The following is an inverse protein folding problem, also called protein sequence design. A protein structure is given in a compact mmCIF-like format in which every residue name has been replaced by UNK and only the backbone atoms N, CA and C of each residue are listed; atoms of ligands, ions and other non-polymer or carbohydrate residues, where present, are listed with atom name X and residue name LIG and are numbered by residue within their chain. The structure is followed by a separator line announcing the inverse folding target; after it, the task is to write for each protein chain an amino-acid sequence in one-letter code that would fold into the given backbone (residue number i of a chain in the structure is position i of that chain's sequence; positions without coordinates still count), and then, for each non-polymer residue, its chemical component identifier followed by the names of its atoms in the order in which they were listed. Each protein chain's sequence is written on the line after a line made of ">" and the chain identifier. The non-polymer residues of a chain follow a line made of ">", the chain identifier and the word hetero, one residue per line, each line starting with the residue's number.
data_IF_531379115095
#
_entry.id   IF_531379115095
#
_cell.length_a   1.000
_cell.length_b   1.000
_cell.length_c   1.000
_cell.angle_alpha   90.00
_cell.angle_beta   90.00
_cell.angle_gamma   90.00
#
_symmetry.space_group_name_H-M   'P 1'
#
loop_
_entity.id
_entity.type
_entity.pdbx_description
1 polymer ?
#
# COMPACT_ATOMS: atom_id res chain seq x y z
N UNK A 1 3.19 -10.62 -9.73
CA UNK A 1 3.27 -10.85 -8.62
C UNK A 1 4.02 -10.17 -7.51
N UNK A 2 4.69 -10.55 -7.94
CA UNK A 2 6.51 -9.65 -6.89
C UNK A 2 6.31 -8.39 -7.20
N UNK A 3 5.94 -7.39 -9.06
CA UNK A 3 5.94 -6.10 -9.18
C UNK A 3 4.93 -5.78 -8.85
N UNK A 4 3.30 -5.82 -8.22
CA UNK A 4 2.52 -5.81 -7.30
C UNK A 4 2.60 -5.35 -6.42
N UNK A 5 3.56 -6.24 -5.91
CA UNK A 5 3.85 -6.24 -4.17
C UNK A 5 4.51 -4.98 -4.00
N UNK A 6 5.55 -4.61 -5.23
CA UNK A 6 6.65 -3.53 -5.11
C UNK A 6 6.07 -2.15 -5.49
N UNK A 7 5.26 -2.07 -6.37
CA UNK A 7 3.75 -1.40 -6.67
C UNK A 7 3.28 -1.02 -5.40
N UNK A 8 2.10 -1.76 -4.46
CA UNK A 8 1.52 -1.67 -3.52
C UNK A 8 2.88 -0.92 -2.34
N UNK A 9 3.60 -1.39 -2.19
CA UNK A 9 4.67 -1.37 -0.96
C UNK A 9 4.77 0.25 -1.27
N UNK A 10 5.81 0.47 -2.33
CA UNK A 10 6.04 2.07 -2.86
C UNK A 10 4.21 3.05 -2.39
N UNK A 11 3.54 2.63 -3.05
CA UNK A 11 2.61 3.43 -2.21
C UNK A 11 2.24 3.37 -0.92
N UNK A 12 2.44 2.09 -0.30
CA UNK A 12 2.34 2.67 1.24
C UNK A 12 3.12 3.35 1.82
N UNK A 13 4.39 3.19 1.31
CA UNK A 13 5.26 4.30 1.80
C UNK A 13 5.04 5.49 1.63
N UNK A 14 4.75 6.13 0.47
CA UNK A 14 4.19 7.49 -0.07
C UNK A 14 3.41 8.01 0.68
N UNK A 15 2.24 7.33 0.76
CA UNK A 15 0.67 7.34 1.90
C UNK A 15 1.36 7.70 3.25
N UNK A 16 1.75 6.95 3.64
CA UNK A 16 2.84 7.49 5.23
C UNK A 16 3.45 8.48 5.31
N UNK A 17 4.19 9.21 4.36
CA UNK A 17 5.00 9.81 3.76
C UNK A 17 4.16 11.48 3.94
N UNK A 18 2.82 11.57 3.13
CA UNK A 18 2.24 12.14 3.21
C UNK A 18 0.71 12.41 4.44
N UNK A 19 0.49 11.23 4.98
CA UNK A 19 -0.06 11.01 5.92
C UNK A 19 0.51 11.74 7.67
N UNK A 20 1.95 11.68 7.62
CA UNK A 20 2.74 12.12 8.23
C UNK A 20 2.79 13.50 8.59
N UNK A 21 2.93 14.63 7.13
CA UNK A 21 3.23 15.77 6.62
C UNK A 21 4.55 15.68 6.73
N UNK A 22 5.24 15.36 6.35
CA UNK A 22 6.21 14.71 5.53
C UNK A 22 6.44 15.24 4.47
N UNK A 23 5.41 15.17 3.33
CA UNK A 23 5.16 15.67 1.96
C UNK A 23 3.83 16.35 2.02
N UNK A 24 3.61 17.46 1.85
CA UNK A 24 2.54 18.31 1.36
C UNK A 24 2.73 19.92 2.76
N UNK A 25 2.90 20.61 2.18
CA UNK A 25 3.36 22.25 3.08
C UNK A 25 1.74 22.58 3.17
N UNK A 26 1.60 23.64 4.17
CA UNK A 26 0.31 23.46 4.75
C UNK A 26 -0.61 24.62 4.02
N UNK A 27 -1.31 23.45 3.32
CA UNK A 27 -2.81 23.30 2.49
C UNK A 27 -3.64 23.03 3.08
N UNK A 28 -4.79 23.65 4.16
CA UNK A 28 -5.66 22.57 5.32
C UNK A 28 -5.02 21.49 5.19
N UNK A 29 -3.87 20.89 6.60
CA UNK A 29 -3.58 19.94 7.10
C UNK A 29 -4.20 18.84 7.23
N UNK A 30 -5.29 19.02 7.52
CA UNK A 30 -6.56 17.90 7.27
C UNK A 30 -7.04 17.41 6.30
N UNK A 31 -6.92 17.94 5.37
CA UNK A 31 -7.33 17.42 4.16
C UNK A 31 -6.02 16.65 3.37
N UNK A 32 -5.03 17.02 3.21
CA UNK A 32 -3.62 16.14 3.15
C UNK A 32 -3.28 15.18 3.49
N UNK A 33 -3.57 15.24 5.13
CA UNK A 33 -3.56 14.07 6.05
C UNK A 33 -4.63 13.17 5.72
N UNK A 34 -5.94 13.50 5.47
CA UNK A 34 -7.05 11.96 5.35
C UNK A 34 -6.29 11.57 3.54
N UNK A 35 -6.00 12.26 2.56
CA UNK A 35 -5.25 12.16 1.51
C UNK A 35 -3.95 10.58 1.87
N UNK A 36 -3.23 11.16 2.51
CA UNK A 36 -2.12 10.29 2.97
C UNK A 36 -2.75 9.21 3.58
N UNK A 37 -3.88 9.08 4.68
CA UNK A 37 -4.07 8.17 5.37
C UNK A 37 -4.92 6.73 4.29
N UNK A 38 -5.55 7.68 3.63
CA UNK A 38 -6.40 6.92 2.02
C UNK A 38 -5.40 6.06 1.07
N UNK A 39 -4.26 7.03 0.86
CA UNK A 39 -3.34 6.00 0.11
C UNK A 39 -2.60 4.94 0.90
N UNK A 40 -2.28 5.20 2.08
CA UNK A 40 -1.65 4.33 2.85
C UNK A 40 -2.41 2.82 2.99
N UNK A 41 -3.59 2.96 3.39
CA UNK A 41 -4.84 2.12 3.18
C UNK A 41 -5.13 1.09 2.40
N UNK A 42 -5.03 1.78 0.97
CA UNK A 42 -4.80 1.40 -0.91
C UNK A 42 -3.90 0.60 -0.53
N UNK A 43 -2.63 1.26 -0.70
CA UNK A 43 -1.60 0.42 -0.40
C UNK A 43 -1.27 -0.62 0.08
N UNK A 44 -1.27 -0.68 1.47
CA UNK A 44 -1.37 -1.88 2.27
C UNK A 44 -2.16 -3.14 1.89
N UNK A 45 -3.56 -2.56 1.14
CA UNK A 45 -4.75 -3.37 1.15
C UNK A 45 -4.33 -4.24 -0.08
N UNK A 46 -3.66 -3.75 -0.93
CA UNK A 46 -3.00 -3.86 -2.58
C UNK A 46 -2.05 -4.98 -2.30
N UNK A 47 -1.02 -4.72 -1.21
CA UNK A 47 0.11 -5.73 -1.07
C UNK A 47 -0.09 -7.18 -0.04
N UNK A 48 -1.46 -6.90 0.84
CA UNK A 48 -2.12 -7.90 1.55
C UNK A 48 -2.56 -8.82 0.33
N UNK A 49 -3.65 -7.92 -0.82
CA UNK A 49 -3.85 -9.08 -1.91
C UNK A 49 -2.82 -9.95 -2.51
N UNK A 50 -1.67 -9.28 -3.06
CA UNK A 50 -0.84 -9.52 -3.96
C UNK A 50 -0.18 -10.33 -3.17
N UNK A 51 0.50 -10.46 -1.74
CA UNK A 51 1.30 -11.37 -1.12
C UNK A 51 -0.10 -12.60 -0.63
N UNK A 52 -1.27 -12.70 -0.22
CA UNK A 52 -2.02 -13.40 -0.49
C UNK A 52 -2.66 -14.36 -1.44
N UNK A 53 -2.28 -13.44 -2.70
CA UNK A 53 -2.43 -15.04 -4.15
C UNK A 53 -1.28 -15.24 -4.06
N UNK A 54 -0.08 -14.29 -3.76
CA UNK A 54 1.34 -15.02 -4.20
C UNK A 54 1.25 -16.51 -2.77
N UNK A 55 1.02 -16.34 -2.09
CA UNK A 55 0.80 -17.90 -1.03
C UNK A 55 0.02 -19.12 -1.49
N UNK A 56 -1.45 -18.58 -1.78
CA UNK A 56 -2.48 -19.48 -1.87
C UNK A 56 -2.25 -20.20 -3.64
N UNK A 57 -1.32 -19.69 -4.50
CA UNK A 57 -0.70 -20.31 -5.71
C UNK A 57 0.41 -21.00 -5.27
N UNK A 58 1.21 -20.56 -4.45
CA UNK A 58 2.32 -21.36 -4.06
C UNK A 58 1.80 -22.77 -3.62
N UNK A 59 0.53 -22.39 -2.47
CA UNK A 59 0.02 -23.95 -2.01
C UNK A 59 -0.76 -25.22 -2.56
N UNK A 60 -1.43 -23.94 -3.61
CA UNK A 60 -1.66 -25.28 -5.41
C UNK A 60 -1.04 -26.10 -5.22
N UNK A 61 0.33 -25.42 -5.87
CA UNK A 61 1.46 -26.34 -6.49
C UNK A 61 2.20 -27.20 -5.89
N UNK A 62 2.02 -27.26 -4.57
CA UNK A 62 2.49 -28.10 -3.23
C UNK A 62 1.18 -29.33 -3.33
N UNK A 63 0.06 -29.13 -3.45
CA UNK A 63 -0.66 -30.29 -3.52
C UNK A 63 -1.31 -31.10 -4.56
N UNK A 64 -1.16 -30.43 -5.87
CA UNK A 64 -0.52 -31.35 -7.19
C UNK A 64 0.77 -32.19 -7.40
#
# INVERSE_FOLDING_TARGET
>A
MIVGMLISAAIAVFGLLVALGFVGHPIDAQLISNYGWSILIIGVALFVLFAWARYSRARRQRSA
#
